data_IF_441097148599
#
_entry.id   IF_441097148599
#
_cell.length_a   1.000
_cell.length_b   1.000
_cell.length_c   1.000
_cell.angle_alpha   90.00
_cell.angle_beta   90.00
_cell.angle_gamma   90.00
#
_symmetry.space_group_name_H-M   'P 1'
#
loop_
_entity.id
_entity.type
_entity.pdbx_description
1 polymer ?
#
# COMPACT_ATOMS: atom_id res chain seq x y z
N UNK A 1 -28.31 6.08 10.52
CA UNK A 1 -27.20 4.97 9.73
C UNK A 1 -26.00 5.75 10.12
N UNK A 2 -25.22 4.80 10.26
CA UNK A 2 -23.55 5.42 10.75
C UNK A 2 -22.62 5.35 9.16
N UNK A 3 -21.52 5.94 8.75
CA UNK A 3 -21.54 5.64 7.52
C UNK A 3 -20.33 4.61 7.51
N UNK A 4 -20.14 4.22 6.30
CA UNK A 4 -19.26 3.07 6.29
C UNK A 4 -17.56 3.94 6.54
N UNK A 5 -16.49 2.76 6.55
CA UNK A 5 -14.86 3.46 6.82
C UNK A 5 -14.46 3.81 5.32
N UNK A 6 -14.90 3.39 4.45
CA UNK A 6 -14.66 4.28 3.23
C UNK A 6 -15.24 5.35 2.68
N UNK A 7 -16.74 5.78 3.74
CA UNK A 7 -17.89 6.78 2.93
C UNK A 7 -16.67 8.24 4.00
N UNK A 8 -16.19 7.92 4.97
CA UNK A 8 -15.50 8.97 6.21
C UNK A 8 -14.59 8.79 5.45
N UNK A 9 -13.48 7.68 5.27
CA UNK A 9 -12.50 8.59 4.49
C UNK A 9 -12.31 9.52 3.10
N UNK A 10 -13.42 8.93 2.58
CA UNK A 10 -14.29 10.13 0.99
C UNK A 10 -14.37 11.07 1.69
N UNK A 11 -14.80 11.36 2.08
CA UNK A 11 -15.33 12.23 3.43
C UNK A 11 -13.88 13.72 4.06
N UNK A 12 -13.59 12.45 4.42
CA UNK A 12 -11.80 13.55 5.12
C UNK A 12 -10.80 13.84 4.19
N UNK A 13 -11.00 13.07 2.82
CA UNK A 13 -10.21 13.07 1.48
C UNK A 13 -11.02 14.37 0.93
N UNK A 14 -12.10 14.69 0.59
CA UNK A 14 -12.58 15.69 0.20
C UNK A 14 -12.58 17.24 1.07
N UNK A 15 -12.51 16.92 2.29
CA UNK A 15 -12.20 17.90 3.07
C UNK A 15 -10.67 18.62 3.15
N UNK A 16 -10.08 17.62 3.46
CA UNK A 16 -8.57 18.09 3.28
C UNK A 16 -8.21 17.99 2.50
N UNK A 17 -8.21 17.61 1.36
CA UNK A 17 -7.88 17.75 -0.02
C UNK A 17 -8.23 18.81 -0.41
N UNK A 18 -8.73 19.76 -0.28
CA UNK A 18 -9.45 21.58 -0.42
C UNK A 18 -7.73 21.82 -0.30
N UNK A 19 -7.79 23.29 -1.16
CA UNK A 19 -6.79 24.29 -1.32
C UNK A 19 -6.17 24.72 -0.54
N UNK A 20 -6.81 24.77 0.66
CA UNK A 20 -6.44 25.43 2.16
C UNK A 20 -5.33 24.54 3.02
N UNK A 21 -5.50 23.28 2.63
CA UNK A 21 -4.73 22.08 3.42
C UNK A 21 -4.25 21.50 2.79
N UNK A 22 -3.73 21.75 1.32
CA UNK A 22 -3.02 20.70 0.22
C UNK A 22 -2.01 20.90 0.64
N UNK A 23 -0.67 22.31 1.54
CA UNK A 23 0.70 21.87 1.57
C UNK A 23 0.75 21.09 3.18
N UNK A 24 0.05 20.47 4.06
CA UNK A 24 -0.43 20.20 5.05
C UNK A 24 -0.71 19.10 5.35
N UNK A 25 -1.39 18.15 4.33
CA UNK A 25 -2.22 17.09 4.29
C UNK A 25 -2.11 16.16 3.05
N UNK A 26 -1.64 15.15 2.84
CA UNK A 26 -1.19 14.04 2.01
C UNK A 26 -1.89 12.97 2.11
N UNK A 27 -2.62 12.69 1.43
CA UNK A 27 -3.45 11.30 0.92
C UNK A 27 -2.58 10.09 0.49
N UNK A 28 -2.65 9.18 0.78
CA UNK A 28 -1.65 7.73 0.52
C UNK A 28 -2.56 6.76 0.71
N UNK A 29 -2.50 6.00 -0.56
CA UNK A 29 -3.73 5.10 -0.79
C UNK A 29 -3.17 3.71 -1.00
N UNK A 30 -3.16 2.85 -0.39
CA UNK A 30 -2.60 1.34 -0.92
C UNK A 30 -4.44 0.47 -0.87
N UNK A 31 -4.12 -0.41 -2.39
CA UNK A 31 -5.59 -0.85 -2.44
C UNK A 31 -4.71 -2.25 -2.75
N UNK A 32 -5.69 -3.26 -2.52
CA UNK A 32 -6.72 -3.16 -1.44
C UNK A 32 -6.25 -3.31 0.28
N UNK A 33 -5.21 -3.43 0.31
CA UNK A 33 -5.01 -3.22 1.87
C UNK A 33 -3.58 -3.18 2.25
N UNK A 34 -2.92 -2.62 3.39
CA UNK A 34 -1.45 -2.08 3.62
C UNK A 34 -0.78 -3.21 3.11
N UNK A 35 -1.16 -4.52 3.56
CA UNK A 35 -0.40 -5.79 2.84
C UNK A 35 0.56 -5.92 1.48
N UNK A 36 -0.51 -5.13 0.59
CA UNK A 36 0.05 -4.70 -0.89
C UNK A 36 1.04 -4.36 -1.02
N UNK A 37 1.63 -2.94 -0.26
CA UNK A 37 2.90 -2.87 0.43
C UNK A 37 3.88 -4.04 -0.11
N UNK A 38 3.40 -4.35 1.93
CA UNK A 38 4.56 -5.63 1.69
C UNK A 38 4.68 -6.54 0.55
N UNK A 39 4.00 -6.97 0.01
CA UNK A 39 4.09 -7.96 -1.13
C UNK A 39 5.00 -7.23 -2.00
N UNK A 40 4.89 -6.12 -2.38
CA UNK A 40 5.96 -5.30 -3.72
C UNK A 40 7.42 -5.66 -2.88
N UNK A 41 7.49 -5.61 -2.31
CA UNK A 41 8.85 -5.61 -1.40
C UNK A 41 9.78 -7.12 -2.27
N UNK A 42 8.50 -8.01 -2.28
CA UNK A 42 9.37 -9.51 -3.31
C UNK A 42 8.56 -9.66 -4.32
N UNK A 43 8.00 -9.12 -5.32
CA UNK A 43 7.85 -9.34 -6.47
C UNK A 43 9.13 -8.91 -7.65
N UNK A 44 9.70 -9.82 -8.33
CA UNK A 44 10.82 -9.17 -9.54
C UNK A 44 10.63 -8.77 -10.57
N UNK A 45 9.14 -8.44 -10.77
CA UNK A 45 8.68 -7.45 -11.84
C UNK A 45 7.54 -7.09 -11.68
N UNK A 46 7.34 -5.57 -12.26
CA UNK A 46 5.55 -5.14 -12.06
C UNK A 46 4.51 -6.17 -12.95
N UNK A 47 3.89 -7.10 -12.26
CA UNK A 47 2.13 -7.43 -12.57
C UNK A 47 1.50 -7.15 -12.12
N UNK A 48 0.32 -6.77 -13.31
CA UNK A 48 -0.74 -6.41 -12.41
C UNK A 48 -1.29 -7.33 -12.02
N UNK A 49 -1.82 -6.99 -10.90
CA UNK A 49 -2.56 -7.78 -9.97
C UNK A 49 -3.99 -7.49 -9.95
N UNK A 50 -5.36 -8.32 -9.48
CA UNK A 50 -6.10 -7.55 -8.51
C UNK A 50 -6.83 -8.85 -7.81
N UNK A 51 -7.04 -7.72 -6.56
CA UNK A 51 -7.27 -8.59 -5.39
C UNK A 51 -8.40 -7.84 -4.44
N UNK A 52 -9.80 -8.50 -4.75
CA UNK A 52 -10.85 -7.73 -4.27
C UNK A 52 -10.92 -7.48 -2.59
N UNK A 53 -9.49 -7.99 -2.00
CA UNK A 53 -9.76 -8.14 -0.57
C UNK A 53 -8.47 -8.92 0.14
N UNK A 54 -8.33 -8.51 1.27
CA UNK A 54 -6.70 -8.78 2.24
C UNK A 54 -7.02 -10.67 1.75
N UNK A 55 -8.18 -11.02 2.06
CA UNK A 55 -7.81 -12.81 2.42
C UNK A 55 -7.77 -13.62 1.12
N UNK A 56 -8.27 -12.56 -0.02
CA UNK A 56 -7.29 -12.84 -1.65
C UNK A 56 -6.31 -13.08 -1.65
N UNK A 57 -5.49 -11.59 -1.27
CA UNK A 57 -4.20 -11.59 -1.44
C UNK A 57 -3.49 -12.10 -0.26
N UNK A 58 -3.53 -12.65 0.96
CA UNK A 58 -3.06 -13.34 1.99
C UNK A 58 -2.24 -14.33 1.66
N UNK A 59 -3.09 -15.28 0.67
CA UNK A 59 -2.08 -16.68 -0.10
C UNK A 59 -0.76 -16.38 -0.40
N UNK A 60 -0.86 -14.97 -1.52
CA UNK A 60 0.64 -14.98 -1.69
C UNK A 60 1.64 -14.10 -1.23
N UNK A 61 0.53 -13.37 -0.37
CA UNK A 61 1.77 -12.78 0.37
C UNK A 61 2.79 -14.08 1.43
N UNK A 62 1.68 -14.94 1.50
CA UNK A 62 2.54 -16.09 3.08
C UNK A 62 3.80 -16.65 2.32
N UNK A 63 3.81 -16.67 0.87
CA UNK A 63 4.91 -17.48 0.32
C UNK A 63 6.21 -16.63 0.21
N UNK A 64 6.32 -15.43 0.67
CA UNK A 64 7.47 -14.40 1.03
C UNK A 64 7.07 -14.03 2.76
N UNK A 65 6.35 -14.29 3.19
CA UNK A 65 6.06 -14.36 4.23
C UNK A 65 5.51 -14.88 5.67
N UNK A 66 5.65 -16.75 5.31
CA UNK A 66 4.73 -17.70 5.57
C UNK A 66 4.01 -17.93 7.10
N UNK A 67 4.82 -16.55 8.39
CA UNK A 67 4.07 -16.24 9.49
C UNK A 67 3.25 -15.45 9.46
N UNK A 68 3.10 -14.79 8.30
CA UNK A 68 2.65 -13.24 8.64
C UNK A 68 0.80 -13.62 9.14
N UNK A 69 0.65 -12.53 10.04
CA UNK A 69 -1.09 -12.44 10.56
C UNK A 69 -1.04 -11.46 10.84
N UNK A 70 -2.43 -11.31 10.22
CA UNK A 70 -2.96 -9.24 10.64
C UNK A 70 -3.66 -9.27 12.58
N UNK A 71 -2.51 -9.68 13.03
CA UNK A 71 -2.67 -9.44 14.59
C UNK A 71 -2.00 -8.98 15.52
N UNK A 72 -2.40 -8.48 16.54
CA UNK A 72 -1.41 -7.45 17.52
C UNK A 72 -0.46 -8.50 17.61
N UNK A 73 -0.61 -9.60 18.19
CA UNK A 73 0.60 -10.77 18.69
C UNK A 73 1.36 -10.75 17.35
N UNK A 74 1.20 -11.01 16.33
CA UNK A 74 2.32 -10.74 15.19
C UNK A 74 2.62 -9.55 15.01
N UNK A 75 2.53 -8.18 15.43
CA UNK A 75 3.58 -7.42 15.26
C UNK A 75 4.01 -7.11 16.77
N UNK A 76 3.57 -7.74 17.55
CA UNK A 76 4.48 -7.39 19.03
C UNK A 76 5.59 -8.17 18.56
N UNK A 77 5.55 -10.01 18.28
CA UNK A 77 6.51 -10.42 17.98
C UNK A 77 7.56 -10.19 17.13
N UNK A 78 7.11 -9.76 16.07
CA UNK A 78 7.68 -9.48 14.60
C UNK A 78 8.50 -8.38 14.66
N UNK A 79 9.63 -8.12 14.64
CA UNK A 79 9.91 -6.53 13.42
C UNK A 79 9.52 -6.81 12.00
N UNK A 80 8.90 -6.06 11.34
CA UNK A 80 8.37 -6.40 10.68
C UNK A 80 9.24 -5.24 9.36
N UNK A 81 9.83 -4.05 9.84
CA UNK A 81 10.52 -3.63 8.97
C UNK A 81 11.81 -4.42 8.96
N UNK A 82 12.49 -4.94 9.97
CA UNK A 82 13.68 -5.76 9.89
C UNK A 82 13.52 -7.05 9.01
N UNK A 83 12.17 -7.75 8.92
CA UNK A 83 12.13 -8.08 7.85
C UNK A 83 11.76 -8.42 6.90
N UNK A 84 11.25 -6.88 6.10
CA UNK A 84 10.88 -6.59 5.07
C UNK A 84 12.39 -6.44 4.41
N UNK A 85 13.20 -5.68 5.26
CA UNK A 85 14.47 -4.81 4.76
C UNK A 85 15.69 -6.26 4.62
N UNK A 86 16.02 -7.25 5.40
CA UNK A 86 16.49 -8.32 5.14
C UNK A 86 15.86 -9.42 4.06
N UNK A 87 14.73 -9.70 4.41
CA UNK A 87 14.18 -10.71 3.34
C UNK A 87 13.81 -9.99 1.35
N UNK A 88 13.08 -8.62 1.97
CA UNK A 88 13.02 -7.73 0.61
C UNK A 88 13.78 -6.86 0.28
N UNK A 89 13.08 -6.30 -0.66
CA UNK A 89 13.84 -5.27 -1.45
C UNK A 89 13.01 -3.61 -1.76
N UNK A 90 13.61 -2.91 -0.73
CA UNK A 90 12.90 -1.74 -0.53
C UNK A 90 12.76 -0.81 -1.94
N UNK A 91 14.21 -0.74 -2.44
CA UNK A 91 14.06 -0.29 -3.68
C UNK A 91 13.40 -0.75 -5.32
N UNK A 92 13.15 -2.14 -4.90
CA UNK A 92 11.94 -2.87 -5.57
C UNK A 92 10.48 -2.36 -5.26
N UNK A 93 10.16 -2.58 -4.05
CA UNK A 93 8.90 -2.22 -3.88
C UNK A 93 8.49 -0.30 -4.22
N UNK A 94 9.24 0.08 -4.30
CA UNK A 94 9.48 1.53 -4.49
C UNK A 94 9.28 1.77 -5.73
N UNK A 95 9.62 0.92 -6.94
CA UNK A 95 10.14 1.00 -8.32
C UNK A 95 8.45 0.16 -8.85
N UNK A 96 8.24 -0.68 -7.73
CA UNK A 96 7.09 -1.26 -8.01
C UNK A 96 5.52 -0.55 -7.96
N UNK A 97 5.42 -0.09 -6.93
CA UNK A 97 4.90 0.71 -6.50
C UNK A 97 4.43 2.41 -7.75
N UNK A 98 5.69 2.85 -8.10
CA UNK A 98 5.63 4.01 -8.94
C UNK A 98 4.95 3.12 -10.26
N UNK A 99 5.95 2.18 -10.83
CA UNK A 99 4.74 1.73 -11.96
C UNK A 99 3.61 1.46 -11.89
N UNK A 100 3.19 1.04 -10.94
CA UNK A 100 1.99 0.39 -10.78
C UNK A 100 0.77 1.51 -10.81
N UNK A 101 0.88 2.75 -10.04
CA UNK A 101 0.54 4.04 -10.25
C UNK A 101 0.39 4.57 -11.47
N UNK A 102 1.56 4.40 -12.48
CA UNK A 102 1.62 5.00 -13.30
C UNK A 102 0.06 4.32 -14.26
N UNK A 103 0.74 2.62 -14.14
CA UNK A 103 -0.42 2.08 -14.91
C UNK A 103 -2.28 2.37 -14.26
N UNK A 104 -2.19 2.48 -13.55
CA UNK A 104 -3.50 2.79 -12.72
C UNK A 104 -3.86 3.73 -13.50
N UNK A 105 -3.25 5.56 -13.36
CA UNK A 105 -3.56 6.74 -13.84
C UNK A 105 -4.30 6.03 -15.26
N UNK A 106 -2.94 5.34 -16.42
CA UNK A 106 -3.38 5.18 -17.87
C UNK A 106 -5.04 4.21 -18.36
N UNK A 107 -4.91 3.42 -16.98
CA UNK A 107 -6.45 2.45 -17.34
C UNK A 107 -7.09 2.72 -16.09
N UNK A 108 -7.71 3.78 -15.86
CA UNK A 108 -8.69 4.09 -14.68
C UNK A 108 -9.71 2.63 -14.53
N UNK A 109 -10.19 2.72 -15.43
CA UNK A 109 -11.19 1.25 -15.88
C UNK A 109 -10.95 -0.18 -14.93
N UNK A 110 -9.22 -0.57 -14.94
CA UNK A 110 -8.71 -1.58 -15.14
C UNK A 110 -8.37 -1.61 -13.13
N UNK A 111 -9.59 -2.23 -12.89
CA UNK A 111 -9.52 -2.78 -10.77
C UNK A 111 -8.14 -3.29 -10.64
N UNK A 112 -6.83 -2.78 -10.37
CA UNK A 112 -5.52 -3.30 -10.46
C UNK A 112 -5.14 -2.46 -8.91
N UNK A 113 -4.48 -3.86 -8.12
CA UNK A 113 -4.03 -3.53 -7.18
C UNK A 113 -2.90 -2.36 -7.05
N UNK A 114 -2.72 -1.65 -6.45
CA UNK A 114 -1.46 -0.57 -6.28
C UNK A 114 -1.37 0.05 -4.93
N UNK A 115 0.02 0.85 -4.88
CA UNK A 115 0.53 1.13 -3.31
C UNK A 115 1.06 2.63 -3.89
N UNK A 116 0.31 4.00 -3.23
CA UNK A 116 1.07 5.00 -3.08
C UNK A 116 2.14 5.42 -1.87
N UNK A 117 2.33 4.54 -1.41
CA UNK A 117 3.77 4.08 0.21
C UNK A 117 5.02 5.32 -0.51
N UNK A 118 5.16 4.50 -2.12
CA UNK A 118 6.61 5.44 -2.27
C UNK A 118 6.75 6.81 -2.41
N UNK A 119 5.57 7.68 -2.56
CA UNK A 119 5.43 9.12 -2.57
C UNK A 119 5.97 9.16 -0.89
N UNK A 120 5.36 8.69 0.23
CA UNK A 120 5.86 9.14 1.70
C UNK A 120 7.50 9.29 1.35
N UNK A 121 7.63 7.73 1.31
CA UNK A 121 9.60 7.85 1.37
C UNK A 121 10.06 8.49 0.41
N UNK A 122 9.91 9.10 -0.63
CA UNK A 122 10.62 10.15 -1.66
C UNK A 122 10.15 11.31 -1.12
N UNK A 123 9.27 11.39 -0.42
CA UNK A 123 9.10 13.08 0.78
C UNK A 123 9.73 13.06 1.64
N UNK A 124 10.11 12.04 2.34
CA UNK A 124 11.02 11.77 3.27
C UNK A 124 12.62 12.05 3.20
N UNK A 125 12.72 11.64 2.00
CA UNK A 125 14.10 11.33 1.43
C UNK A 125 14.74 12.71 0.87
N UNK A 126 13.64 13.81 0.88
CA UNK A 126 13.87 14.94 0.00
C UNK A 126 13.88 16.25 1.71
N UNK A 127 13.86 15.66 2.57
CA UNK A 127 13.79 16.85 3.76
C UNK A 127 15.38 16.37 4.03
#
# INVERSE_FOLDING_TARGET
QFPSEMQLYQRAKKKYGAKKYAERIMFVETNPCTEFWFLLHFLPNVVCRRYDSYEQLLPELQKYMPGYEKTKRYFIRTNLYKYLTENGDLERAMLNSEKLCQLCKESPEDLMAYSEVHRVIRLLNEI
#
